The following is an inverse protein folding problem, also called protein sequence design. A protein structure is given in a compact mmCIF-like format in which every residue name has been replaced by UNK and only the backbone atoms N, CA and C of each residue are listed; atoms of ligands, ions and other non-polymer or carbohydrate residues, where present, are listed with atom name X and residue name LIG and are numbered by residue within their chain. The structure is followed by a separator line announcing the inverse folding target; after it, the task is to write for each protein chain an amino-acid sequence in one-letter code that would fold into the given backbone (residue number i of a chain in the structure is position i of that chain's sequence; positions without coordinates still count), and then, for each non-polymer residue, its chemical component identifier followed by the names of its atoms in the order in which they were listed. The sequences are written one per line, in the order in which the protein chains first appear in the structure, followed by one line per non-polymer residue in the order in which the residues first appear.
data_IF_057456803681
#
_entry.id   IF_057456803681
#
_cell.length_a   1.000
_cell.length_b   1.000
_cell.length_c   1.000
_cell.angle_alpha   90.00
_cell.angle_beta   90.00
_cell.angle_gamma   90.00
#
_symmetry.space_group_name_H-M   'P 1'
#
loop_
_entity.id
_entity.type
_entity.pdbx_description
1 polymer ?
#
# COMPACT_ATOMS: atom_id res chain seq x y z
N UNK A 1 32.59 -37.62 61.35
CA UNK A 1 34.07 -36.72 61.60
C UNK A 1 34.91 -37.67 60.47
N UNK A 2 35.17 -36.98 59.56
CA UNK A 2 36.19 -37.12 58.29
C UNK A 2 36.02 -38.28 57.74
N UNK A 3 36.03 -38.49 56.58
CA UNK A 3 36.62 -39.71 55.90
C UNK A 3 37.00 -39.22 54.25
N UNK A 4 37.69 -38.27 53.76
CA UNK A 4 37.36 -37.61 52.66
C UNK A 4 39.83 -37.61 51.99
N UNK A 5 40.37 -38.85 52.32
CA UNK A 5 41.05 -39.25 51.62
C UNK A 5 41.32 -39.50 50.10
N UNK A 6 40.40 -39.32 49.21
CA UNK A 6 40.34 -39.94 47.81
C UNK A 6 40.10 -38.19 47.09
N UNK A 7 39.95 -37.14 47.50
CA UNK A 7 40.21 -35.76 46.86
C UNK A 7 41.56 -35.17 46.52
N UNK A 8 42.63 -35.34 47.64
CA UNK A 8 43.88 -34.83 47.25
C UNK A 8 45.00 -35.64 46.43
N UNK A 9 44.39 -36.65 45.67
CA UNK A 9 45.38 -37.78 44.95
C UNK A 9 45.12 -37.41 43.48
N UNK A 10 43.73 -36.44 43.26
CA UNK A 10 43.36 -35.79 41.51
C UNK A 10 44.54 -34.91 40.89
N UNK A 11 44.49 -33.75 42.36
CA UNK A 11 44.94 -32.53 42.10
C UNK A 11 46.26 -32.21 41.73
N UNK A 12 47.14 -33.65 42.21
CA UNK A 12 48.81 -33.45 41.96
C UNK A 12 48.77 -34.22 40.62
N UNK A 13 47.91 -34.70 40.11
CA UNK A 13 48.38 -35.49 39.17
C UNK A 13 48.55 -34.66 37.43
N UNK A 14 47.04 -33.73 37.79
CA UNK A 14 46.88 -32.74 36.41
C UNK A 14 47.96 -31.47 36.56
N UNK A 15 48.52 -31.03 37.22
CA UNK A 15 49.79 -30.01 37.56
C UNK A 15 51.14 -30.57 36.68
N UNK A 16 51.15 -31.45 36.68
CA UNK A 16 52.50 -32.49 36.09
C UNK A 16 52.41 -33.13 34.38
N UNK A 17 51.50 -32.02 33.54
CA UNK A 17 51.45 -32.04 32.34
C UNK A 17 50.97 -31.07 31.57
N UNK A 18 51.61 -29.81 31.88
CA UNK A 18 51.88 -28.57 31.50
C UNK A 18 53.69 -28.38 30.95
N UNK A 19 53.81 -28.65 29.65
CA UNK A 19 55.26 -29.30 29.35
C UNK A 19 55.72 -27.25 29.84
N UNK A 20 57.31 -26.91 29.72
CA UNK A 20 57.86 -25.67 30.17
C UNK A 20 57.88 -24.80 29.31
N UNK A 21 56.97 -23.81 28.49
CA UNK A 21 56.76 -23.12 27.64
C UNK A 21 58.27 -22.65 27.43
N UNK A 22 58.92 -22.51 26.27
CA UNK A 22 59.82 -21.77 25.54
C UNK A 22 59.86 -20.19 25.89
N UNK A 23 60.81 -19.52 26.46
CA UNK A 23 61.51 -18.21 26.81
C UNK A 23 61.38 -17.60 25.13
N UNK A 24 61.00 -16.68 25.11
CA UNK A 24 61.19 -16.05 23.38
C UNK A 24 60.80 -15.75 22.08
N UNK A 25 60.03 -15.09 22.18
CA UNK A 25 59.63 -14.48 20.10
C UNK A 25 59.20 -12.88 20.42
N UNK A 26 59.52 -12.51 19.17
CA UNK A 26 59.64 -11.15 19.19
C UNK A 26 58.03 -10.62 18.99
N UNK A 27 57.51 -10.23 20.04
CA UNK A 27 56.18 -9.21 20.23
C UNK A 27 56.85 -7.95 19.85
N UNK A 28 56.04 -7.40 18.89
CA UNK A 28 56.30 -5.94 18.63
C UNK A 28 55.23 -4.80 19.29
N UNK A 29 55.77 -5.09 20.38
CA UNK A 29 55.45 -4.08 20.86
C UNK A 29 54.61 -2.79 20.28
N UNK A 30 53.20 -2.58 20.37
CA UNK A 30 52.67 -1.43 19.46
C UNK A 30 52.48 -0.32 20.31
N UNK A 31 53.22 0.51 20.32
CA UNK A 31 53.14 1.91 21.35
C UNK A 31 51.81 2.32 20.38
N UNK A 32 50.59 2.04 21.20
CA UNK A 32 49.36 2.74 20.85
C UNK A 32 49.44 3.97 21.72
N UNK A 33 49.74 5.60 20.87
CA UNK A 33 49.63 6.64 21.32
C UNK A 33 48.40 6.67 21.75
N UNK A 34 47.62 6.99 23.38
CA UNK A 34 46.79 7.77 23.29
C UNK A 34 46.53 8.46 22.72
N UNK A 35 45.82 9.00 21.70
CA UNK A 35 45.77 10.82 21.43
C UNK A 35 44.44 11.56 22.18
N UNK A 36 44.91 12.12 23.37
CA UNK A 36 43.82 12.77 24.30
C UNK A 36 43.14 13.88 22.93
N UNK A 37 42.21 13.00 23.19
CA UNK A 37 40.72 14.12 22.33
C UNK A 37 40.13 15.10 23.18
N UNK A 38 41.09 16.04 23.64
CA UNK A 38 40.35 17.27 23.89
C UNK A 38 39.38 17.58 23.22
N UNK A 39 38.00 17.34 23.46
CA UNK A 39 37.14 18.08 22.49
C UNK A 39 37.09 19.25 23.22
N UNK A 40 37.83 20.56 22.25
CA UNK A 40 37.43 22.00 22.49
C UNK A 40 36.44 21.48 21.24
N UNK A 41 35.39 22.58 22.22
CA UNK A 41 34.03 22.76 21.21
C UNK A 41 34.20 23.45 19.78
N UNK A 42 34.84 23.10 19.25
CA UNK A 42 34.45 23.52 17.98
C UNK A 42 32.89 23.70 17.02
N UNK A 43 31.75 24.20 17.72
CA UNK A 43 30.79 24.20 16.99
C UNK A 43 30.88 24.52 15.69
N UNK A 44 30.54 22.94 14.54
CA UNK A 44 30.29 23.31 13.00
C UNK A 44 29.34 23.94 12.75
N UNK A 45 29.83 25.53 12.74
CA UNK A 45 28.93 26.19 11.85
C UNK A 45 29.27 25.77 10.19
N UNK A 46 28.29 25.20 9.38
CA UNK A 46 27.65 25.36 8.23
C UNK A 46 27.93 23.48 7.71
N UNK A 47 26.86 22.89 6.73
CA UNK A 47 26.88 21.65 6.41
C UNK A 47 26.55 21.25 7.16
N UNK A 48 25.08 21.02 7.62
CA UNK A 48 24.21 19.89 8.27
C UNK A 48 22.77 19.79 7.36
N UNK A 49 22.46 20.85 6.71
CA UNK A 49 21.35 20.48 6.34
C UNK A 49 21.23 20.30 4.59
N UNK A 50 22.35 19.60 4.19
CA UNK A 50 22.13 18.74 3.10
C UNK A 50 21.49 17.67 3.03
N UNK A 51 20.71 17.12 3.52
CA UNK A 51 19.63 16.47 3.46
C UNK A 51 20.24 15.76 1.99
N UNK A 52 20.30 14.04 1.68
CA UNK A 52 20.13 13.48 1.00
C UNK A 52 18.95 14.01 -0.26
N UNK A 53 19.01 14.13 -1.63
CA UNK A 53 18.25 14.96 -2.04
C UNK A 53 17.13 13.82 -2.13
N UNK A 54 16.21 13.33 -1.78
CA UNK A 54 15.46 12.29 -1.73
C UNK A 54 15.33 12.33 -3.46
N UNK A 55 15.38 11.53 -4.00
CA UNK A 55 14.74 10.96 -5.53
C UNK A 55 13.44 11.19 -5.12
N UNK A 56 12.87 12.55 -5.24
CA UNK A 56 11.11 12.92 -5.76
C UNK A 56 10.62 12.28 -6.22
N UNK A 57 11.44 12.34 -8.14
CA UNK A 57 10.83 11.98 -8.84
C UNK A 57 10.40 11.07 -9.48
N UNK A 58 11.11 9.80 -8.95
CA UNK A 58 10.97 8.62 -9.32
C UNK A 58 9.97 7.91 -8.40
N UNK A 59 9.30 7.95 -7.65
CA UNK A 59 8.28 7.35 -7.02
C UNK A 59 7.02 8.34 -6.75
N UNK A 60 7.03 9.47 -7.44
CA UNK A 60 5.62 10.41 -7.59
C UNK A 60 4.36 9.88 -7.74
N UNK A 61 3.89 8.86 -8.81
CA UNK A 61 2.99 7.96 -9.35
C UNK A 61 2.55 7.28 -7.81
N UNK A 62 3.36 6.53 -7.56
CA UNK A 62 3.25 5.18 -6.25
C UNK A 62 2.79 5.76 -4.99
N UNK A 63 3.70 6.88 -4.74
CA UNK A 63 3.14 7.93 -3.76
C UNK A 63 1.37 9.00 -3.54
N UNK A 64 1.21 8.83 -5.03
CA UNK A 64 0.15 9.70 -5.38
C UNK A 64 -1.39 8.43 -5.27
N UNK A 65 -0.63 7.09 -5.73
CA UNK A 65 -1.22 6.12 -5.44
C UNK A 65 -1.90 5.42 -4.16
N UNK A 66 -0.74 5.77 -3.32
CA UNK A 66 -0.50 5.12 -2.08
C UNK A 66 -1.06 6.27 -1.06
N UNK A 67 -1.53 7.61 -1.30
CA UNK A 67 -2.13 8.74 -0.90
C UNK A 67 -3.75 8.41 -1.06
N UNK A 68 -4.35 7.96 -2.40
CA UNK A 68 -5.03 7.87 -3.25
C UNK A 68 -5.86 6.89 -2.15
N UNK A 69 -5.29 5.68 -2.15
CA UNK A 69 -5.32 4.37 -1.88
C UNK A 69 -6.13 4.20 0.00
N UNK A 70 -5.40 5.23 0.69
CA UNK A 70 -5.07 5.30 2.22
C UNK A 70 -6.25 6.35 2.67
N UNK A 71 -7.12 7.29 1.50
CA UNK A 71 -8.06 7.76 1.53
C UNK A 71 -9.57 7.07 1.04
N UNK A 72 -9.22 5.66 0.28
CA UNK A 72 -9.96 5.33 0.20
C UNK A 72 -10.97 4.49 1.06
N UNK A 73 -12.44 4.77 1.12
CA UNK A 73 -13.36 3.86 2.20
C UNK A 73 -13.10 2.28 2.50
N UNK A 74 -12.79 1.55 1.37
CA UNK A 74 -12.99 0.25 0.97
C UNK A 74 -11.31 -0.10 1.31
N UNK A 75 -10.25 0.76 1.94
CA UNK A 75 -8.66 0.11 2.08
C UNK A 75 -8.84 -0.31 3.43
N UNK A 76 -8.12 -1.14 3.40
CA UNK A 76 -8.32 -1.96 4.77
C UNK A 76 -7.27 -1.15 5.95
N UNK A 77 -7.84 -1.30 7.35
CA UNK A 77 -7.12 -0.64 8.32
C UNK A 77 -5.72 -0.01 8.51
N UNK A 78 -5.01 -1.23 8.46
CA UNK A 78 -4.01 -1.89 8.53
C UNK A 78 -2.69 -0.50 7.20
N UNK A 79 -3.41 -0.29 6.05
CA UNK A 79 -3.11 0.28 5.12
C UNK A 79 -2.43 2.11 5.74
N UNK A 80 -3.51 2.27 6.80
CA UNK A 80 -3.05 3.61 7.24
C UNK A 80 -1.49 3.60 8.28
N UNK A 81 -1.60 2.70 8.94
CA UNK A 81 -0.19 2.67 9.62
C UNK A 81 1.21 2.89 9.26
N UNK A 82 1.43 2.89 7.77
CA UNK A 82 2.19 3.21 7.07
C UNK A 82 1.99 5.17 6.49
N UNK A 83 2.88 5.88 6.28
CA UNK A 83 2.82 7.21 5.50
C UNK A 83 2.71 6.62 4.04
N UNK A 84 2.25 7.53 2.99
CA UNK A 84 2.15 7.43 1.87
C UNK A 84 3.46 7.00 0.76
N UNK A 85 4.83 7.38 1.05
CA UNK A 85 6.01 7.53 1.35
C UNK A 85 6.45 5.93 1.28
N UNK A 86 5.98 5.94 2.56
CA UNK A 86 6.85 4.12 2.99
C UNK A 86 5.54 2.98 1.80
N UNK A 87 4.78 3.14 1.12
CA UNK A 87 4.02 2.67 0.21
C UNK A 87 4.16 2.79 -1.00
N UNK A 88 5.09 4.08 -1.00
CA UNK A 88 5.17 4.46 -2.59
C UNK A 88 6.21 3.46 -3.75
N UNK A 89 7.25 3.02 -2.89
CA UNK A 89 8.12 2.10 -3.98
C UNK A 89 7.25 0.68 -4.32
N UNK A 90 6.29 0.49 -3.49
CA UNK A 90 6.03 -0.76 -3.67
C UNK A 90 4.56 -0.42 -4.58
N UNK A 91 4.04 0.20 -4.66
CA UNK A 91 2.70 0.88 -5.75
C UNK A 91 3.62 1.55 -6.92
N UNK A 92 4.73 1.89 -7.61
CA UNK A 92 5.23 2.52 -8.37
C UNK A 92 5.04 1.94 -9.54
N UNK A 93 5.03 0.62 -9.47
CA UNK A 93 5.09 -0.15 -11.00
C UNK A 93 3.67 -0.18 -11.06
N UNK A 94 2.94 -0.50 -10.00
CA UNK A 94 0.95 -0.59 -10.31
C UNK A 94 0.66 0.90 -10.87
N UNK A 95 0.97 1.66 -10.37
CA UNK A 95 0.67 3.34 -10.69
C UNK A 95 1.54 3.51 -12.07
N UNK A 96 2.89 2.94 -12.68
CA UNK A 96 2.97 3.46 -13.75
C UNK A 96 1.78 2.43 -15.19
N UNK A 97 0.94 1.21 -14.34
CA UNK A 97 0.45 0.75 -15.42
C UNK A 97 -1.37 1.39 -14.71
N UNK A 98 -1.18 2.40 -14.31
CA UNK A 98 -2.48 3.24 -14.17
C UNK A 98 -3.29 2.55 -13.27
N UNK A 99 -3.26 1.77 -12.33
CA UNK A 99 -3.83 1.69 -11.16
C UNK A 99 -4.67 2.56 -10.37
N UNK A 100 -5.73 2.41 -9.52
CA UNK A 100 -6.47 3.14 -9.17
C UNK A 100 -7.03 2.24 -7.73
N UNK A 101 -6.78 3.49 -6.88
CA UNK A 101 -7.03 2.46 -5.40
C UNK A 101 -8.43 1.31 -5.10
N UNK A 102 -8.80 1.55 -6.15
CA UNK A 102 -9.87 0.08 -6.18
C UNK A 102 -9.21 -1.16 -6.76
N UNK A 103 -8.43 -1.07 -7.77
CA UNK A 103 -7.61 -1.78 -8.35
C UNK A 103 -6.92 -2.76 -7.18
N UNK A 104 -5.94 -1.83 -6.10
CA UNK A 104 -5.30 -2.05 -5.14
C UNK A 104 -5.95 -3.11 -4.27
N UNK A 105 -7.50 -2.35 -3.89
CA UNK A 105 -8.61 -3.47 -2.74
C UNK A 105 -8.81 -4.40 -4.03
N UNK A 106 -9.09 -4.70 -5.01
CA UNK A 106 -9.58 -5.67 -5.85
C UNK A 106 -8.47 -6.44 -5.43
N UNK A 107 -7.26 -6.42 -5.59
CA UNK A 107 -6.02 -7.12 -5.43
C UNK A 107 -6.22 -7.81 -3.96
N UNK A 108 -6.46 -7.24 -2.97
CA UNK A 108 -6.76 -7.37 -1.94
C UNK A 108 -7.90 -8.59 -1.69
N UNK A 109 -9.02 -8.12 -2.73
CA UNK A 109 -9.71 -8.93 -2.12
C UNK A 109 -9.91 -10.55 -3.04
N UNK A 110 -9.27 -10.29 -3.69
CA UNK A 110 -8.56 -11.90 -5.06
C UNK A 110 -7.70 -12.42 -3.99
N UNK A 111 -6.91 -11.98 -3.39
CA UNK A 111 -5.69 -12.79 -2.76
C UNK A 111 -6.81 -13.61 -1.35
N UNK A 112 -7.63 -12.99 -0.78
CA UNK A 112 -8.80 -13.26 -0.10
C UNK A 112 -9.29 -14.51 -0.53
N UNK A 113 -10.19 -14.37 -1.99
CA UNK A 113 -11.00 -14.97 -2.51
C UNK A 113 -10.01 -16.93 -3.15
N UNK A 114 -8.92 -16.49 -3.04
CA UNK A 114 -8.09 -17.88 -3.34
C UNK A 114 -7.90 -18.56 -2.32
N UNK A 115 -8.51 -17.83 -0.94
CA UNK A 115 -8.43 -18.78 0.47
C UNK A 115 -6.98 -18.24 1.23
N UNK A 116 -6.03 -17.20 0.94
CA UNK A 116 -5.51 -16.41 1.78
C UNK A 116 -6.35 -16.07 2.67
N UNK A 117 -5.48 -15.88 4.04
CA UNK A 117 -5.76 -15.24 5.17
C UNK A 117 -4.67 -13.54 5.78
N UNK A 118 -5.74 -12.55 5.84
CA UNK A 118 -5.03 -11.24 6.46
C UNK A 118 -5.52 -11.31 7.85
N UNK A 119 -4.51 -11.13 8.77
CA UNK A 119 -4.94 -10.63 10.33
C UNK A 119 -5.43 -9.11 9.91
N UNK A 120 -6.34 -9.10 10.53
CA UNK A 120 -6.94 -7.17 11.29
C UNK A 120 -5.79 -6.13 11.47
N UNK A 121 -4.62 -7.22 11.95
CA UNK A 121 -3.35 -6.07 12.26
C UNK A 121 -1.95 -6.95 11.75
N UNK A 122 -1.36 -6.91 10.38
CA UNK A 122 -0.54 -7.69 9.70
C UNK A 122 0.73 -6.81 10.61
N UNK A 123 1.88 -7.83 11.18
CA UNK A 123 2.72 -7.31 11.79
C UNK A 123 3.98 -6.76 10.51
N UNK A 124 3.80 -6.86 9.06
CA UNK A 124 4.68 -6.75 8.13
C UNK A 124 3.30 -6.12 7.41
N UNK A 125 3.09 -5.27 6.94
CA UNK A 125 1.63 -5.22 5.66
C UNK A 125 2.67 -4.19 4.59
N UNK A 126 3.01 -3.93 4.77
CA UNK A 126 4.12 -3.56 3.33
C UNK A 126 4.65 -4.63 2.99
N UNK A 127 5.53 -5.53 3.46
CA UNK A 127 5.64 -7.18 2.95
C UNK A 127 4.57 -7.70 2.54
N UNK A 128 3.32 -7.99 3.32
CA UNK A 128 2.01 -8.35 3.05
C UNK A 128 1.74 -8.08 1.29
N UNK A 129 1.55 -6.42 1.51
CA UNK A 129 0.92 -6.23 -0.05
C UNK A 129 2.11 -6.75 -1.34
N UNK A 130 3.10 -6.35 -0.48
CA UNK A 130 4.52 -7.21 -2.10
C UNK A 130 4.38 -8.70 -2.30
N UNK A 131 4.18 -9.27 -1.18
CA UNK A 131 3.16 -11.11 -1.84
C UNK A 131 2.29 -10.83 -2.48
N UNK A 132 1.31 -10.27 -2.08
CA UNK A 132 -0.24 -9.99 -2.65
C UNK A 132 0.43 -9.87 -4.66
N UNK A 133 1.19 -8.68 -4.61
CA UNK A 133 1.70 -7.85 -6.27
C UNK A 133 2.65 -9.07 -6.58
N UNK A 134 3.49 -9.70 -6.17
CA UNK A 134 4.22 -10.87 -6.58
C UNK A 134 3.59 -11.86 -6.92
N UNK A 135 2.52 -12.23 -6.20
CA UNK A 135 1.80 -13.54 -6.57
C UNK A 135 0.58 -13.17 -7.81
N UNK A 136 0.44 -11.70 -7.99
CA UNK A 136 -0.42 -11.52 -9.01
C UNK A 136 0.21 -11.47 -10.40
N UNK A 137 1.51 -11.00 -10.62
CA UNK A 137 2.52 -11.43 -11.21
C UNK A 137 3.22 -9.78 -11.61
N UNK A 138 3.92 -9.76 -12.27
CA UNK A 138 4.79 -8.45 -12.92
C UNK A 138 4.41 -8.08 -13.88
N UNK A 139 4.26 -9.17 -15.02
CA UNK A 139 3.70 -9.60 -16.28
C UNK A 139 2.62 -9.13 -16.32
N UNK A 140 1.56 -9.32 -15.38
CA UNK A 140 0.28 -9.02 -15.21
C UNK A 140 -0.48 -7.86 -14.69
N UNK A 141 0.48 -6.70 -14.29
CA UNK A 141 0.34 -5.26 -13.96
C UNK A 141 -0.57 -4.67 -14.87
N UNK A 142 -0.19 -4.89 -16.33
CA UNK A 142 -1.39 -4.17 -17.35
C UNK A 142 -2.96 -4.67 -17.33
N UNK A 143 -3.14 -5.92 -16.41
CA UNK A 143 -4.48 -6.72 -16.17
C UNK A 143 -4.59 -5.42 -14.91
N UNK A 144 -5.12 -5.08 -15.58
CA UNK A 144 -5.91 -3.82 -13.93
C UNK A 144 -7.10 -4.78 -12.99
N UNK A 145 -6.81 -5.23 -11.90
CA UNK A 145 -8.07 -6.00 -11.47
C UNK A 145 -9.31 -5.57 -11.29
N UNK A 146 -9.36 -4.17 -11.01
CA UNK A 146 -11.18 -3.79 -11.14
C UNK A 146 -11.65 -3.58 -12.61
N UNK A 147 -10.99 -3.07 -13.22
CA UNK A 147 -11.00 -2.76 -14.89
C UNK A 147 -12.16 -3.59 -15.51
N UNK A 148 -12.28 -4.73 -15.26
CA UNK A 148 -14.13 -5.77 -15.84
C UNK A 148 -14.90 -5.26 -15.27
N UNK A 149 -14.88 -4.75 -13.61
CA UNK A 149 -15.99 -4.37 -12.81
C UNK A 149 -16.49 -3.15 -12.96
N UNK A 150 -15.55 -2.34 -13.57
CA UNK A 150 -15.48 -0.41 -13.51
C UNK A 150 -16.38 -0.50 -15.05
N UNK A 151 -15.95 -1.66 -16.10
CA UNK A 151 -16.61 -1.56 -17.33
C UNK A 151 -18.03 -2.06 -17.26
N UNK A 152 -18.75 -3.40 -16.46
CA UNK A 152 -19.89 -3.38 -16.02
C UNK A 152 -20.61 -2.29 -15.45
N UNK A 153 -20.15 -1.75 -14.14
CA UNK A 153 -20.68 -0.34 -13.65
C UNK A 153 -20.76 0.62 -14.35
N UNK A 154 -19.98 0.98 -15.56
CA UNK A 154 -20.14 2.00 -16.42
C UNK A 154 -21.17 1.54 -17.44
N UNK A 155 -21.19 0.57 -17.95
CA UNK A 155 -22.27 0.04 -18.62
C UNK A 155 -23.92 -0.24 -18.05
N UNK A 156 -24.05 -0.26 -16.66
CA UNK A 156 -25.01 -0.09 -15.96
C UNK A 156 -25.24 0.98 -15.80
N UNK A 157 -24.74 2.55 -15.30
CA UNK A 157 -24.97 3.65 -15.35
C UNK A 157 -25.24 4.03 -16.31
N UNK A 158 -24.95 3.76 -17.71
CA UNK A 158 -25.11 4.68 -19.40
C UNK A 158 -26.42 4.27 -19.53
N UNK A 159 -26.74 2.57 -19.50
CA UNK A 159 -28.25 2.02 -18.86
C UNK A 159 -29.10 2.72 -18.80
N UNK A 160 -29.16 3.19 -17.54
CA UNK A 160 -29.76 3.88 -16.36
C UNK A 160 -30.15 5.38 -16.89
N UNK A 161 -29.17 5.76 -17.06
CA UNK A 161 -29.38 7.71 -17.96
C UNK A 161 -30.14 7.17 -19.06
N UNK A 162 -29.65 6.50 -19.59
CA UNK A 162 -30.49 6.35 -21.43
C UNK A 162 -31.79 6.04 -20.66
N UNK A 163 -32.09 5.18 -19.76
CA UNK A 163 -33.43 4.74 -19.00
C UNK A 163 -34.41 6.38 -18.52
N UNK A 164 -33.79 7.19 -17.91
CA UNK A 164 -34.05 7.88 -17.43
C UNK A 164 -34.46 9.35 -18.47
N UNK A 165 -33.49 9.79 -19.16
CA UNK A 165 -33.92 10.41 -20.47
C UNK A 165 -35.03 10.20 -21.42
N UNK A 166 -34.49 8.70 -21.98
CA UNK A 166 -36.18 8.16 -22.39
C UNK A 166 -37.93 8.57 -21.61
N UNK A 167 -37.57 8.11 -20.28
CA UNK A 167 -38.74 8.59 -18.98
C UNK A 167 -39.13 10.11 -19.23
N UNK A 168 -37.82 10.87 -19.40
CA UNK A 168 -38.07 12.42 -19.56
C UNK A 168 -38.46 12.93 -21.19
N UNK A 169 -38.14 12.28 -21.88
CA UNK A 169 -39.12 12.42 -23.50
C UNK A 169 -39.80 12.60 -23.49
N UNK A 170 -40.48 11.03 -23.00
CA UNK A 170 -42.01 10.60 -22.95
C UNK A 170 -42.89 11.32 -22.30
N UNK A 171 -42.56 11.81 -21.26
CA UNK A 171 -43.00 12.96 -20.47
C UNK A 171 -43.91 14.09 -21.06
N UNK A 172 -42.35 15.18 -21.84
CA UNK A 172 -42.47 15.88 -22.90
C UNK A 172 -43.56 15.52 -24.06
N UNK A 173 -43.45 14.56 -24.15
CA UNK A 173 -44.62 13.86 -25.37
C UNK A 173 -45.46 14.05 -25.15
N UNK A 174 -45.97 13.32 -23.63
CA UNK A 174 -47.09 13.52 -22.92
C UNK A 174 -47.91 14.58 -22.88
N UNK A 175 -47.18 15.66 -22.24
CA UNK A 175 -47.24 17.22 -22.23
C UNK A 175 -47.74 17.81 -23.40
N UNK A 176 -46.99 17.61 -24.50
CA UNK A 176 -47.39 18.26 -26.07
C UNK A 176 -48.57 17.61 -26.30
N UNK A 177 -49.54 16.12 -26.18
CA UNK A 177 -49.96 15.50 -26.85
C UNK A 177 -51.57 15.94 -26.21
N UNK A 178 -51.56 16.24 -24.45
CA UNK A 178 -52.33 16.60 -23.79
C UNK A 178 -52.76 18.30 -24.06
N UNK A 179 -51.72 19.01 -24.33
CA UNK A 179 -52.10 20.23 -25.09
C UNK A 179 -52.57 20.54 -26.52
N UNK A 180 -52.85 19.53 -27.57
CA UNK A 180 -53.20 19.72 -28.76
C UNK A 180 -54.21 19.07 -28.26
N UNK A 181 -54.99 17.82 -27.31
CA UNK A 181 -55.98 17.48 -26.96
C UNK A 181 -56.96 18.51 -26.32
N UNK A 182 -56.70 19.51 -25.16
CA UNK A 182 -56.95 20.54 -25.08
C UNK A 182 -57.05 21.49 -26.46
N UNK A 183 -56.33 21.94 -27.20
CA UNK A 183 -56.89 22.93 -28.21
C UNK A 183 -58.10 22.32 -29.19
N UNK A 184 -57.91 21.06 -29.46
CA UNK A 184 -58.94 20.65 -30.26
C UNK A 184 -60.48 20.75 -29.26
N UNK A 185 -60.66 20.56 -28.17
CA UNK A 185 -61.47 20.23 -27.47
C UNK A 185 -62.01 22.04 -27.15
N UNK A 186 -61.23 22.65 -27.12
CA UNK A 186 -61.85 24.33 -27.70
C UNK A 186 -62.08 24.48 -28.89
N UNK A 187 -61.61 24.09 -29.73
CA UNK A 187 -62.26 24.34 -31.43
C UNK A 187 -63.60 24.54 -31.80
N UNK A 188 -64.05 25.27 -32.54
CA UNK A 188 -65.00 26.18 -32.90
C UNK A 188 -66.08 24.92 -33.72
N UNK A 189 -64.99 23.92 -34.03
CA UNK A 189 -65.72 22.41 -35.01
C UNK A 189 -66.44 21.39 -33.82
N UNK A 190 -65.48 21.18 -32.50
CA UNK A 190 -66.36 20.57 -31.41
C UNK A 190 -66.82 21.00 -30.93
N UNK A 191 -67.18 22.52 -30.66
CA UNK A 191 -68.35 23.30 -30.00
C UNK A 191 -69.99 22.66 -31.03
N UNK A 192 -69.56 22.88 -32.23
CA UNK A 192 -70.75 22.56 -33.02
C UNK A 192 -71.10 21.63 -33.51
N UNK A 193 -70.04 20.10 -33.05
CA UNK A 193 -70.33 18.45 -32.67
C UNK A 193 -71.24 18.59 -31.34
N UNK A 194 -71.40 19.29 -30.74
CA UNK A 194 -72.08 18.98 -29.40
C UNK A 194 -72.98 19.33 -29.43
N UNK A 195 -73.79 20.82 -30.40
CA UNK A 195 -75.08 20.93 -29.79
C UNK A 195 -76.03 20.18 -31.15
N UNK A 196 -75.44 18.96 -31.86
CA UNK A 196 -76.27 18.30 -32.64
C UNK A 196 -76.55 16.76 -32.08
#
# INVERSE_FOLDING_TARGET
LHDHRLLNRVIHKVQTVLSPHPRSGPVRDQHVRQDVVTTVTRRRSGAGNRGAVHRADLNGGGAALAKAWRADPQAPPWCHRHSPSAWAAILAAPARHGWTPRDVNQLVRDWLGVGHWIPDAPHKPIGLLGAMLAWHGAEHLAARPAALDEAREASERAAHQAHVAAQRAAHVEHLRARAAGRRALASTGHAAARVI
#
